data_IF_808270264952
#
_entry.id   IF_808270264952
#
_cell.length_a   1.000
_cell.length_b   1.000
_cell.length_c   1.000
_cell.angle_alpha   90.00
_cell.angle_beta   90.00
_cell.angle_gamma   90.00
#
_symmetry.space_group_name_H-M   'P 1'
#
loop_
_entity.id
_entity.type
_entity.pdbx_description
1 polymer ?
#
# COMPACT_ATOMS: atom_id res chain seq x y z
N UNK A 1 38.74 -45.87 8.35
CA UNK A 1 37.99 -44.44 8.55
C UNK A 1 37.00 -43.84 7.66
N UNK A 2 36.04 -44.50 7.32
CA UNK A 2 35.01 -44.18 6.47
C UNK A 2 34.13 -44.99 6.94
N UNK A 3 33.28 -45.04 7.72
CA UNK A 3 31.48 -45.18 8.23
C UNK A 3 31.45 -43.88 9.33
N UNK A 4 30.49 -43.25 8.93
CA UNK A 4 29.07 -42.57 9.81
C UNK A 4 28.52 -40.44 9.03
N UNK A 5 28.40 -41.26 8.16
CA UNK A 5 27.79 -40.16 7.01
C UNK A 5 26.46 -40.40 6.64
N UNK A 6 25.61 -41.62 7.13
CA UNK A 6 24.50 -41.93 6.03
C UNK A 6 23.25 -42.15 7.10
N UNK A 7 23.52 -41.71 8.49
CA UNK A 7 22.40 -42.07 9.26
C UNK A 7 21.30 -40.76 9.81
N UNK A 8 22.16 -39.64 9.41
CA UNK A 8 21.43 -38.37 9.89
C UNK A 8 20.33 -38.31 8.18
N UNK A 9 20.33 -38.76 7.65
CA UNK A 9 19.56 -38.31 6.38
C UNK A 9 18.01 -39.07 6.28
N UNK A 10 18.01 -39.70 6.91
CA UNK A 10 16.75 -40.15 6.63
C UNK A 10 15.88 -39.88 7.63
N UNK A 11 16.11 -39.42 9.12
CA UNK A 11 14.99 -39.10 9.98
C UNK A 11 14.51 -37.93 9.38
N UNK A 12 15.01 -36.69 8.67
CA UNK A 12 14.50 -35.75 8.21
C UNK A 12 13.33 -35.99 7.00
N UNK A 13 13.43 -37.06 6.04
CA UNK A 13 12.22 -37.25 5.01
C UNK A 13 11.16 -37.93 5.92
N UNK A 14 11.59 -38.40 6.89
CA UNK A 14 10.25 -38.91 7.56
C UNK A 14 9.31 -37.85 8.48
N UNK A 15 9.74 -37.05 8.75
CA UNK A 15 9.23 -35.71 9.45
C UNK A 15 8.16 -34.87 8.14
N UNK A 16 9.15 -34.88 7.20
CA UNK A 16 8.80 -34.46 5.82
C UNK A 16 7.43 -35.02 5.69
N UNK A 17 7.44 -36.47 5.63
CA UNK A 17 6.13 -37.39 5.15
C UNK A 17 4.99 -36.90 6.07
N UNK A 18 5.15 -37.37 7.38
CA UNK A 18 4.18 -36.74 8.29
C UNK A 18 3.72 -35.21 8.57
N UNK A 19 4.69 -34.77 7.88
CA UNK A 19 3.74 -33.25 7.82
C UNK A 19 3.02 -33.35 6.89
N UNK A 20 3.23 -33.69 5.69
CA UNK A 20 2.13 -33.62 4.44
C UNK A 20 0.84 -34.72 4.80
N UNK A 21 1.47 -35.64 5.42
CA UNK A 21 -0.11 -36.57 5.60
C UNK A 21 -1.06 -35.75 6.66
N UNK A 22 -0.40 -34.69 7.52
CA UNK A 22 -1.47 -34.11 8.35
C UNK A 22 -2.13 -33.17 7.74
N UNK A 23 -1.31 -32.72 6.68
CA UNK A 23 -2.04 -31.68 6.01
C UNK A 23 -3.15 -31.96 5.03
N UNK A 24 -3.34 -33.23 4.02
CA UNK A 24 -4.21 -33.59 3.55
C UNK A 24 -5.70 -33.99 4.17
N UNK A 25 -5.49 -34.48 5.77
CA UNK A 25 -6.70 -34.86 6.57
C UNK A 25 -7.65 -33.53 7.15
N UNK A 26 -6.82 -32.50 6.86
CA UNK A 26 -7.80 -31.24 7.37
C UNK A 26 -9.05 -30.81 6.40
N UNK A 27 -8.55 -31.31 4.79
CA UNK A 27 -9.54 -30.88 3.74
C UNK A 27 -10.71 -31.80 3.34
N UNK A 28 -11.00 -32.50 4.31
CA UNK A 28 -12.66 -33.46 3.84
C UNK A 28 -13.40 -33.15 5.15
N UNK A 29 -13.96 -31.91 5.94
CA UNK A 29 -14.70 -31.56 6.96
C UNK A 29 -15.42 -29.93 6.15
N UNK A 30 -16.09 -30.33 5.51
CA UNK A 30 -17.34 -28.84 4.80
C UNK A 30 -17.88 -29.71 3.27
N UNK A 31 -19.32 -30.55 3.59
CA UNK A 31 -19.78 -31.37 2.81
C UNK A 31 -21.20 -31.42 3.82
N UNK A 32 -21.99 -30.22 2.58
CA UNK A 32 -23.27 -31.11 2.90
C UNK A 32 -24.46 -30.30 3.69
N UNK A 33 -25.34 -29.61 3.32
CA UNK A 33 -26.61 -30.39 3.01
C UNK A 33 -27.74 -28.71 2.30
N UNK A 34 -28.41 -29.29 1.30
CA UNK A 34 -29.76 -28.79 0.83
C UNK A 34 -30.45 -29.19 1.81
N UNK A 35 -31.40 -28.05 2.09
CA UNK A 35 -32.81 -28.25 2.60
C UNK A 35 -33.80 -26.78 1.89
N UNK A 36 -34.86 -27.64 1.17
CA UNK A 36 -35.84 -26.46 0.25
C UNK A 36 -36.98 -26.14 1.11
N UNK A 37 -37.12 -24.58 0.88
CA UNK A 37 -38.71 -24.32 1.17
C UNK A 37 -39.20 -23.91 2.25
N UNK A 38 -39.80 -22.64 2.86
CA UNK A 38 -40.93 -21.85 2.52
C UNK A 38 -40.90 -20.40 3.00
N UNK A 39 -41.88 -19.15 2.22
CA UNK A 39 -42.28 -18.69 2.19
C UNK A 39 -42.37 -17.97 3.40
N UNK A 40 -42.24 -16.13 4.14
CA UNK A 40 -43.18 -15.24 4.69
C UNK A 40 -42.93 -14.28 4.59
N UNK A 41 -43.92 -13.46 4.45
CA UNK A 41 -43.65 -11.80 3.96
C UNK A 41 -43.52 -10.94 5.34
N UNK A 42 -42.64 -10.32 5.55
CA UNK A 42 -42.62 -9.09 6.73
C UNK A 42 -42.12 -8.21 6.44
N UNK A 43 -42.55 -7.20 6.11
CA UNK A 43 -42.14 -5.48 6.00
C UNK A 43 -40.83 -5.01 7.10
N UNK A 44 -39.71 -4.13 6.07
CA UNK A 44 -40.19 -2.59 6.10
C UNK A 44 -38.49 -2.63 7.82
N UNK A 45 -37.41 -1.69 7.49
CA UNK A 45 -36.73 -0.75 7.80
C UNK A 45 -35.32 -0.84 6.96
N UNK A 46 -35.69 -0.14 6.17
CA UNK A 46 -34.56 0.81 5.11
C UNK A 46 -33.38 1.46 6.27
N UNK A 47 -32.41 0.95 6.52
CA UNK A 47 -31.51 1.80 7.52
C UNK A 47 -31.03 2.94 6.27
N UNK A 48 -31.02 4.06 5.86
CA UNK A 48 -30.50 4.59 5.15
C UNK A 48 -28.93 5.33 5.72
N UNK A 49 -28.30 4.28 5.37
CA UNK A 49 -26.60 4.66 5.33
C UNK A 49 -26.65 5.78 4.21
N UNK A 50 -26.35 7.17 4.78
CA UNK A 50 -26.31 8.28 4.15
C UNK A 50 -24.32 8.17 3.98
N UNK A 51 -24.54 7.72 2.67
CA UNK A 51 -23.06 7.98 2.05
C UNK A 51 -22.78 9.32 2.20
N UNK A 52 -22.75 10.42 2.93
CA UNK A 52 -22.02 11.49 2.83
C UNK A 52 -20.78 11.06 1.97
N UNK A 53 -21.00 11.69 0.56
CA UNK A 53 -20.20 12.08 -0.80
C UNK A 53 -19.60 13.26 -0.24
N UNK A 54 -18.29 13.45 0.28
CA UNK A 54 -17.88 14.61 0.55
C UNK A 54 -17.30 14.90 -0.90
N UNK A 55 -18.16 16.22 -1.12
CA UNK A 55 -17.42 16.45 -2.38
C UNK A 55 -15.97 17.30 -2.31
N UNK A 56 -15.02 16.95 -3.14
CA UNK A 56 -13.66 17.20 -3.45
C UNK A 56 -13.74 19.10 -3.16
N UNK A 57 -12.78 19.26 -1.63
CA UNK A 57 -12.62 20.26 -1.53
C UNK A 57 -11.58 20.89 -2.63
N UNK A 58 -12.21 22.22 -2.89
CA UNK A 58 -11.56 22.97 -4.03
C UNK A 58 -10.12 22.84 -4.04
N UNK A 59 -9.15 22.92 -5.09
CA UNK A 59 -7.62 22.62 -5.43
C UNK A 59 -7.22 24.32 -4.76
N UNK A 60 -5.92 23.76 -3.63
CA UNK A 60 -5.70 24.87 -2.82
C UNK A 60 -4.85 25.61 -3.57
N UNK A 61 -5.43 27.23 -3.16
CA UNK A 61 -4.61 28.32 -4.11
C UNK A 61 -3.51 28.78 -3.31
N UNK A 62 -2.36 29.29 -3.69
CA UNK A 62 -1.53 30.47 -2.91
C UNK A 62 -2.07 31.10 -2.38
N UNK A 63 -3.62 32.07 -2.80
CA UNK A 63 -3.49 33.32 -2.55
C UNK A 63 -3.77 33.36 -0.84
N UNK A 64 -4.16 32.31 -0.16
CA UNK A 64 -4.71 32.00 0.86
C UNK A 64 -3.20 31.58 2.15
N UNK A 65 -2.47 31.41 1.65
CA UNK A 65 -1.43 30.52 2.23
C UNK A 65 -0.06 31.86 3.01
N UNK A 66 -0.13 31.55 4.45
CA UNK A 66 0.37 32.75 4.97
C UNK A 66 1.96 32.04 5.28
N UNK A 67 2.08 30.87 4.49
CA UNK A 67 3.73 30.43 4.89
C UNK A 67 3.75 29.46 6.31
N UNK A 68 2.72 29.20 6.85
CA UNK A 68 2.63 28.94 7.97
C UNK A 68 1.56 27.14 7.88
N UNK A 69 2.46 26.18 8.00
CA UNK A 69 1.62 24.61 8.50
C UNK A 69 0.42 25.02 9.92
N UNK A 70 -0.83 25.27 9.82
CA UNK A 70 -1.62 25.21 10.24
C UNK A 70 -2.40 23.68 10.65
N UNK A 71 -2.35 22.62 10.92
CA UNK A 71 -3.23 21.58 11.50
C UNK A 71 -4.65 21.61 11.56
N UNK A 72 -4.81 20.65 10.46
CA UNK A 72 -6.79 20.29 10.75
C UNK A 72 -6.61 19.08 11.36
N UNK A 73 -5.58 18.17 11.43
CA UNK A 73 -5.86 17.04 12.48
C UNK A 73 -5.43 15.79 11.36
N UNK A 74 -5.55 14.50 12.25
CA UNK A 74 -4.66 13.09 11.62
C UNK A 74 -5.64 12.67 10.70
N UNK A 75 -5.01 12.01 9.40
CA UNK A 75 -5.82 11.25 8.51
C UNK A 75 -6.32 9.62 9.51
N UNK A 76 -7.60 9.63 9.06
CA UNK A 76 -7.79 8.42 9.80
C UNK A 76 -7.15 6.74 8.77
N UNK A 77 -6.40 6.57 9.53
CA UNK A 77 -6.13 4.99 9.12
C UNK A 77 -6.59 3.66 10.03
N UNK A 78 -7.71 3.03 8.79
CA UNK A 78 -7.76 1.73 9.77
C UNK A 78 -6.82 1.01 9.75
N UNK A 79 -6.24 0.56 9.12
CA UNK A 79 -5.41 -0.55 9.14
C UNK A 79 -3.84 -0.17 8.85
N UNK A 80 -3.37 0.42 8.32
CA UNK A 80 -1.74 1.05 8.87
C UNK A 80 -1.58 1.34 10.17
N UNK A 81 -0.77 1.01 10.59
CA UNK A 81 0.33 1.57 12.37
C UNK A 81 1.52 1.81 12.21
N UNK A 82 2.12 1.91 11.15
CA UNK A 82 3.59 2.37 11.56
C UNK A 82 3.50 3.22 10.69
N UNK A 83 2.82 3.99 10.16
CA UNK A 83 2.82 5.54 9.81
C UNK A 83 1.60 6.47 10.07
N UNK A 84 1.94 7.56 10.13
CA UNK A 84 0.51 8.85 10.10
C UNK A 84 1.11 9.81 9.27
N UNK A 85 -0.71 10.50 8.94
CA UNK A 85 -0.43 11.15 8.28
C UNK A 85 -1.43 12.56 8.84
N UNK A 86 -0.61 13.73 8.85
CA UNK A 86 -1.37 15.15 9.31
C UNK A 86 -1.67 15.73 8.36
N UNK A 87 -2.92 16.21 8.43
CA UNK A 87 -3.39 17.48 7.56
C UNK A 87 -3.37 18.75 7.81
N UNK A 88 -3.05 19.19 7.03
CA UNK A 88 -3.00 20.93 7.21
C UNK A 88 -3.54 21.55 6.14
N UNK A 89 -3.90 22.90 6.48
CA UNK A 89 -4.63 23.99 5.59
C UNK A 89 -3.94 23.92 4.32
N UNK A 90 -4.27 24.57 2.93
CA UNK A 90 -3.77 24.66 1.84
C UNK A 90 -3.54 23.17 1.24
N UNK A 91 -3.93 21.87 1.78
CA UNK A 91 -3.71 20.21 1.00
C UNK A 91 -2.40 19.81 1.44
N UNK A 92 -1.57 20.52 2.54
CA UNK A 92 -0.41 20.25 2.96
C UNK A 92 -0.79 18.79 3.44
N UNK A 93 0.48 17.61 3.57
CA UNK A 93 0.51 16.55 4.68
C UNK A 93 1.83 16.22 5.19
N UNK A 94 1.69 16.03 6.59
CA UNK A 94 2.96 15.59 6.77
C UNK A 94 2.93 14.34 7.19
N UNK A 95 3.91 13.56 6.15
CA UNK A 95 3.83 11.74 6.82
C UNK A 95 5.11 11.65 7.44
N UNK A 96 4.96 11.21 8.98
CA UNK A 96 5.80 10.43 9.87
C UNK A 96 5.77 8.66 9.64
N UNK A 97 6.71 8.17 8.68
CA UNK A 97 7.24 6.78 8.61
C UNK A 97 7.53 6.23 9.99
N UNK A 98 6.95 5.01 10.39
CA UNK A 98 7.99 4.11 11.51
C UNK A 98 8.07 4.90 12.46
N UNK A 99 8.87 3.92 13.35
CA UNK A 99 9.80 4.35 14.58
C UNK A 99 10.77 4.38 14.70
N UNK A 100 11.42 3.81 13.98
CA UNK A 100 12.91 3.73 13.67
C UNK A 100 13.61 4.64 12.66
N UNK A 101 13.25 6.22 12.27
CA UNK A 101 13.72 7.35 11.81
C UNK A 101 12.75 8.41 12.33
N UNK A 102 13.76 9.58 12.60
CA UNK A 102 13.14 10.47 12.93
C UNK A 102 12.41 11.57 11.85
N UNK A 103 12.39 10.81 10.51
CA UNK A 103 12.18 11.37 9.01
C UNK A 103 10.71 11.90 9.50
N UNK A 104 10.69 13.01 8.78
CA UNK A 104 9.64 13.69 7.80
C UNK A 104 8.98 13.90 6.86
N UNK A 105 7.90 13.46 5.93
CA UNK A 105 8.00 13.62 4.74
C UNK A 105 6.60 14.53 4.49
N UNK A 106 7.12 16.01 4.44
CA UNK A 106 5.89 16.90 4.37
C UNK A 106 5.75 16.99 2.50
N UNK A 107 4.40 16.54 2.49
CA UNK A 107 3.99 16.54 0.62
C UNK A 107 3.50 18.24 0.14
N UNK A 108 3.87 18.83 -0.18
CA UNK A 108 3.27 20.01 -1.28
C UNK A 108 2.85 20.14 -1.93
N UNK A 109 1.11 20.33 -2.16
CA UNK A 109 0.30 20.78 -3.27
C UNK A 109 1.44 21.04 -4.23
N UNK A 110 0.84 20.99 -5.92
CA UNK A 110 1.47 21.61 -6.89
C UNK A 110 0.93 22.78 -6.73
N UNK A 111 2.00 23.87 -6.91
CA UNK A 111 1.40 25.19 -6.96
C UNK A 111 1.72 25.83 -5.92
N UNK A 112 1.86 24.85 -4.61
CA UNK A 112 2.28 25.92 -3.44
C UNK A 112 3.42 26.10 -3.14
N UNK A 113 3.84 26.89 -1.92
CA UNK A 113 4.90 27.38 -2.04
C UNK A 113 5.69 26.62 -0.72
N UNK A 114 6.88 25.97 -0.71
CA UNK A 114 7.63 25.49 0.70
C UNK A 114 7.67 26.23 2.01
N UNK A 115 7.02 25.75 3.05
CA UNK A 115 6.91 26.50 4.32
C UNK A 115 8.87 27.12 4.33
N UNK A 116 8.83 27.92 5.22
CA UNK A 116 10.27 28.38 6.10
C UNK A 116 10.91 28.11 6.20
N UNK A 117 9.57 27.38 7.66
CA UNK A 117 10.38 27.44 8.81
C UNK A 117 10.06 25.68 9.37
N UNK A 118 10.57 24.94 8.53
CA UNK A 118 10.92 23.34 8.52
C UNK A 118 11.95 22.74 9.40
N UNK A 119 11.68 21.92 10.47
CA UNK A 119 12.74 21.53 10.99
C UNK A 119 13.75 20.51 9.89
N UNK A 120 14.89 20.36 10.16
CA UNK A 120 15.82 19.74 9.75
C UNK A 120 15.55 18.41 8.96
N UNK A 121 14.80 17.45 9.99
CA UNK A 121 14.53 15.83 9.72
C UNK A 121 13.36 16.08 8.59
N UNK A 122 12.70 17.10 8.03
CA UNK A 122 11.85 16.63 7.34
C UNK A 122 12.15 16.84 5.87
N UNK A 123 11.86 15.94 4.90
CA UNK A 123 12.03 16.13 3.74
C UNK A 123 10.87 16.33 2.56
N UNK A 124 11.31 17.35 1.92
CA UNK A 124 9.94 18.07 1.00
C UNK A 124 9.73 17.27 -0.46
N UNK A 125 8.82 16.94 -0.53
CA UNK A 125 7.90 16.25 -1.66
C UNK A 125 7.07 17.37 -2.11
N UNK A 126 7.87 18.07 -3.03
CA UNK A 126 7.20 19.01 -3.51
C UNK A 126 6.36 17.97 -5.20
N UNK A 127 4.62 18.55 -5.12
CA UNK A 127 4.10 18.09 -6.71
C UNK A 127 4.02 18.74 -7.43
N UNK A 128 3.96 17.69 -8.54
CA UNK A 128 3.92 16.49 -9.00
C UNK A 128 5.51 15.95 -8.58
N UNK A 129 4.94 14.60 -8.65
CA UNK A 129 6.36 13.68 -8.35
C UNK A 129 6.51 13.19 -10.09
N UNK A 130 6.87 13.76 -10.64
CA UNK A 130 7.21 13.36 -11.73
C UNK A 130 8.24 12.05 -12.32
N UNK A 131 9.38 12.03 -11.13
CA UNK A 131 10.36 11.39 -11.24
C UNK A 131 10.96 10.32 -10.44
N UNK A 132 10.20 9.54 -10.05
CA UNK A 132 10.36 8.57 -9.04
C UNK A 132 10.99 7.32 -9.41
N UNK A 133 12.51 7.05 -8.59
CA UNK A 133 13.29 5.59 -8.59
C UNK A 133 12.32 4.49 -7.91
N UNK A 134 11.94 3.80 -8.44
CA UNK A 134 11.63 2.74 -7.24
C UNK A 134 12.28 1.54 -7.74
N UNK A 135 12.74 1.07 -6.83
CA UNK A 135 14.07 -0.03 -6.41
C UNK A 135 13.38 -1.65 -6.17
N UNK A 136 12.11 -1.63 -6.07
CA UNK A 136 11.24 -2.59 -5.20
C UNK A 136 10.39 -3.24 -6.50
N UNK A 137 10.30 -4.27 -6.70
CA UNK A 137 9.09 -4.87 -7.60
C UNK A 137 8.16 -4.72 -6.71
N UNK A 138 8.04 -5.24 -5.87
CA UNK A 138 6.46 -5.05 -5.45
C UNK A 138 6.32 -3.24 -5.11
N UNK A 139 6.83 -2.47 -4.95
CA UNK A 139 6.25 -1.39 -4.84
C UNK A 139 5.65 -0.80 -5.76
N UNK A 140 6.29 -1.16 -7.28
CA UNK A 140 6.42 -0.84 -8.90
C UNK A 140 4.75 -1.72 -9.14
N UNK A 141 4.39 -2.64 -8.54
CA UNK A 141 3.17 -3.56 -8.53
C UNK A 141 2.08 -2.69 -8.43
N UNK A 142 2.18 -2.06 -6.56
CA UNK A 142 1.52 -1.08 -5.80
C UNK A 142 1.00 0.02 -6.86
N UNK A 143 2.35 0.99 -7.64
CA UNK A 143 2.34 1.73 -8.15
C UNK A 143 1.22 1.26 -9.39
N UNK A 144 1.32 0.40 -10.37
CA UNK A 144 0.36 -0.14 -11.14
C UNK A 144 -0.71 -0.23 -10.87
N UNK A 145 -0.59 -0.78 -10.05
CA UNK A 145 -2.41 -0.94 -9.55
C UNK A 145 -2.94 -0.02 -8.72
N UNK A 146 -2.67 1.51 -8.56
CA UNK A 146 -2.98 2.75 -8.68
C UNK A 146 -3.34 3.50 -9.85
N UNK A 147 -2.77 2.96 -11.05
CA UNK A 147 -2.63 3.84 -12.02
C UNK A 147 -1.59 4.79 -12.37
N UNK A 148 -0.67 4.69 -11.52
CA UNK A 148 0.64 5.88 -11.21
C UNK A 148 1.97 5.69 -11.85
N UNK A 149 2.13 4.93 -13.01
CA UNK A 149 3.34 4.09 -13.27
C UNK A 149 3.89 5.31 -14.80
N UNK A 150 3.08 6.55 -14.57
CA UNK A 150 3.94 7.63 -15.57
C UNK A 150 4.39 8.73 -14.78
N UNK A 151 4.94 8.07 -13.30
CA UNK A 151 5.18 8.78 -12.36
C UNK A 151 6.98 8.53 -12.31
N UNK A 152 7.06 6.94 -12.55
CA UNK A 152 8.01 6.09 -12.41
C UNK A 152 8.62 6.38 -13.48
N UNK A 153 10.54 6.70 -13.70
CA UNK A 153 11.24 6.64 -14.21
C UNK A 153 12.03 5.95 -14.50
N UNK A 154 12.72 5.29 -13.18
CA UNK A 154 13.66 4.06 -13.14
C UNK A 154 13.25 3.30 -12.41
N UNK A 155 13.40 2.22 -12.71
CA UNK A 155 13.86 0.79 -11.69
C UNK A 155 14.44 -0.26 -11.69
N UNK A 156 14.61 -0.77 -10.61
CA UNK A 156 15.89 -1.66 -10.24
C UNK A 156 16.29 -3.11 -11.96
N UNK A 157 15.07 -3.45 -12.11
CA UNK A 157 14.74 -4.70 -12.76
C UNK A 157 15.06 -4.38 -14.01
N UNK A 158 15.45 -5.51 -14.65
CA UNK A 158 15.82 -5.19 -16.50
C UNK A 158 14.60 -5.75 -16.85
N UNK A 159 13.93 -5.58 -18.06
CA UNK A 159 12.76 -5.76 -18.76
C UNK A 159 11.98 -7.26 -18.97
N UNK A 160 13.24 -7.89 -18.89
CA UNK A 160 13.09 -9.52 -18.88
C UNK A 160 12.99 -10.20 -17.08
N UNK A 161 12.75 -9.55 -16.35
CA UNK A 161 12.83 -9.45 -14.91
C UNK A 161 11.12 -9.50 -14.47
N UNK A 162 10.18 -8.98 -15.43
CA UNK A 162 8.98 -8.39 -15.13
C UNK A 162 8.17 -9.31 -15.75
N UNK A 163 6.81 -9.37 -14.95
CA UNK A 163 5.31 -10.04 -14.97
C UNK A 163 4.45 -9.16 -15.17
N UNK A 164 4.45 -8.04 -14.88
CA UNK A 164 3.56 -7.18 -14.70
C UNK A 164 3.40 -6.50 -16.58
N UNK A 165 2.59 -6.84 -17.48
CA UNK A 165 2.43 -5.99 -18.63
C UNK A 165 2.62 -4.94 -18.78
N UNK A 166 1.73 -4.28 -18.40
CA UNK A 166 1.94 -2.46 -18.36
C UNK A 166 3.36 -2.32 -17.81
N UNK A 167 3.97 -2.76 -16.75
CA UNK A 167 5.35 -2.04 -16.67
C UNK A 167 6.73 -2.56 -18.13
N UNK A 168 6.15 -4.06 -18.64
CA UNK A 168 6.90 -4.65 -19.84
C UNK A 168 6.56 -2.90 -20.71
N UNK A 169 5.62 -2.97 -20.96
CA UNK A 169 5.26 -2.24 -22.04
C UNK A 169 5.87 -0.48 -21.55
N UNK A 170 5.99 0.04 -20.71
CA UNK A 170 6.07 1.22 -20.54
C UNK A 170 7.89 0.94 -20.77
N UNK A 171 8.47 0.09 -20.00
CA UNK A 171 9.79 -0.16 -20.21
C UNK A 171 10.32 -0.54 -21.62
N UNK A 172 9.51 -0.90 -22.79
CA UNK A 172 9.43 -1.35 -23.95
C UNK A 172 9.66 0.32 -24.86
N UNK A 173 8.52 0.95 -24.40
CA UNK A 173 8.55 2.32 -24.96
C UNK A 173 9.51 3.49 -24.68
N UNK A 174 10.25 3.07 -23.72
CA UNK A 174 11.74 4.22 -23.10
C UNK A 174 10.82 5.04 -22.23
N UNK A 175 9.54 4.99 -21.12
CA UNK A 175 8.76 6.22 -20.37
C UNK A 175 9.44 5.33 -18.89
N UNK A 176 9.92 4.41 -18.95
CA UNK A 176 10.80 3.81 -17.34
C UNK A 176 12.16 3.34 -17.94
#
# INVERSE_FOLDING_TARGET
>A
HKEDKNVKRNGNRWLALLMVLAMVLALTACGGTSGTTDQNQGAGQQSDAQQQTQEPAGEPSQEDYDGKLVSEGMMPLDYAKNFQIELFQGGYRMITAGTLTDLQYLVVPEGMSVPEDLAENVVVLQQPLTNVYMASTGMVSLTDAIGALDHVKLVATDVDGWYIDNVVAEMNAGNI
#
